data_IF_164961272146
#
_entry.id   IF_164961272146
#
_cell.length_a   1.000
_cell.length_b   1.000
_cell.length_c   1.000
_cell.angle_alpha   90.00
_cell.angle_beta   90.00
_cell.angle_gamma   90.00
#
_symmetry.space_group_name_H-M   'P 1'
#
loop_
_entity.id
_entity.type
_entity.pdbx_description
1 polymer ?
#
# COMPACT_ATOMS: atom_id res chain seq x y z
N UNK A 1 -13.17 -11.98 -14.95
CA UNK A 1 -14.44 -12.51 -15.25
C UNK A 1 -14.59 -13.16 -13.30
N UNK A 2 -13.84 -13.02 -12.79
CA UNK A 2 -13.60 -13.42 -10.74
C UNK A 2 -14.08 -12.46 -9.97
N UNK A 3 -14.85 -10.77 -10.57
CA UNK A 3 -14.78 -9.88 -10.12
C UNK A 3 -16.48 -9.76 -9.98
N UNK A 4 -17.01 -10.19 -8.53
CA UNK A 4 -18.33 -10.42 -8.20
C UNK A 4 -19.19 -8.81 -8.65
N UNK A 5 -18.49 -7.94 -8.74
CA UNK A 5 -19.28 -7.05 -9.40
C UNK A 5 -19.38 -6.59 -10.48
N UNK A 6 -19.04 -7.42 -11.29
CA UNK A 6 -18.98 -7.26 -13.00
C UNK A 6 -19.15 -8.34 -13.38
N UNK A 7 -20.54 -8.11 -14.45
CA UNK A 7 -20.99 -9.07 -14.91
C UNK A 7 -20.00 -9.78 -16.19
N UNK A 8 -20.13 -11.31 -16.44
CA UNK A 8 -19.52 -12.03 -17.42
C UNK A 8 -19.39 -11.32 -18.83
N UNK A 9 -20.64 -10.60 -19.64
CA UNK A 9 -20.94 -10.12 -20.51
C UNK A 9 -20.25 -8.68 -20.38
N UNK A 10 -20.12 -7.49 -19.63
CA UNK A 10 -19.17 -7.00 -19.27
C UNK A 10 -17.73 -6.94 -19.26
N UNK A 11 -17.25 -7.71 -18.63
CA UNK A 11 -15.86 -8.21 -18.77
C UNK A 11 -15.46 -8.44 -20.19
N UNK A 12 -16.17 -9.58 -20.85
CA UNK A 12 -16.01 -9.74 -22.35
C UNK A 12 -16.19 -8.35 -23.20
N UNK A 13 -16.94 -7.50 -23.08
CA UNK A 13 -17.07 -6.50 -24.28
C UNK A 13 -15.90 -5.51 -23.68
N UNK A 14 -15.87 -5.08 -22.57
CA UNK A 14 -14.33 -4.40 -22.28
C UNK A 14 -13.12 -4.79 -22.13
N UNK A 15 -12.72 -6.16 -22.76
CA UNK A 15 -11.44 -7.10 -23.07
C UNK A 15 -11.68 -7.31 -24.60
N UNK A 16 -12.40 -7.12 -25.44
CA UNK A 16 -12.95 -7.42 -26.44
C UNK A 16 -12.58 -5.42 -27.38
N UNK A 17 -13.04 -4.64 -26.72
CA UNK A 17 -12.84 -3.21 -26.85
C UNK A 17 -11.11 -2.52 -26.66
N UNK A 18 -10.49 -3.11 -25.58
CA UNK A 18 -9.25 -3.40 -25.56
C UNK A 18 -8.21 -3.76 -26.62
N UNK A 19 -8.68 -4.92 -26.90
CA UNK A 19 -7.86 -5.61 -28.23
C UNK A 19 -8.31 -5.19 -29.21
N UNK A 20 -9.24 -4.05 -29.43
CA UNK A 20 -9.33 -3.28 -30.52
C UNK A 20 -8.49 -1.67 -30.35
N UNK A 21 -8.98 -1.68 -29.29
CA UNK A 21 -7.89 -0.31 -29.44
C UNK A 21 -6.41 -0.02 -29.79
N UNK A 22 -5.86 -1.45 -29.18
CA UNK A 22 -4.67 -1.55 -29.17
C UNK A 22 -4.16 -2.32 -30.89
N UNK A 23 -4.80 -1.68 -31.57
CA UNK A 23 -4.52 -1.89 -33.43
C UNK A 23 -4.41 -3.63 -33.90
N UNK A 24 -4.82 -4.49 -32.55
CA UNK A 24 -5.36 -5.75 -33.40
C UNK A 24 -6.52 -5.88 -33.29
N UNK A 25 -7.32 -5.31 -34.37
CA UNK A 25 -8.64 -5.77 -34.56
C UNK A 25 -9.15 -7.36 -34.50
N UNK A 26 -7.83 -8.54 -35.36
CA UNK A 26 -7.86 -9.60 -35.84
C UNK A 26 -7.76 -10.30 -34.24
N UNK A 27 -7.41 -9.96 -33.47
CA UNK A 27 -7.51 -10.42 -31.79
C UNK A 27 -8.90 -10.59 -31.23
N UNK A 28 -9.20 -9.18 -31.89
CA UNK A 28 -10.81 -9.13 -30.89
C UNK A 28 -11.67 -10.39 -30.76
N UNK A 29 -11.61 -10.96 -32.55
CA UNK A 29 -12.63 -12.08 -32.19
C UNK A 29 -12.22 -13.28 -31.45
N UNK A 30 -10.56 -13.59 -32.04
CA UNK A 30 -10.15 -14.41 -31.07
C UNK A 30 -10.34 -14.68 -29.24
N UNK A 31 -10.31 -12.91 -28.68
CA UNK A 31 -10.74 -12.66 -27.74
C UNK A 31 -11.84 -13.00 -26.90
N UNK A 32 -13.11 -12.64 -27.80
CA UNK A 32 -14.38 -12.53 -27.55
C UNK A 32 -14.22 -14.26 -27.59
N UNK A 33 -13.74 -15.42 -28.61
CA UNK A 33 -14.75 -16.76 -28.96
C UNK A 33 -13.77 -17.38 -27.49
N UNK A 34 -12.18 -16.96 -26.79
CA UNK A 34 -11.82 -17.53 -25.80
C UNK A 34 -12.64 -17.05 -24.55
N UNK A 35 -12.84 -15.75 -24.41
CA UNK A 35 -13.35 -15.45 -22.99
C UNK A 35 -14.59 -16.44 -23.10
N UNK A 36 -15.71 -16.10 -24.17
CA UNK A 36 -17.47 -16.73 -24.14
C UNK A 36 -16.99 -18.42 -23.72
N UNK A 37 -15.93 -18.99 -24.37
CA UNK A 37 -15.70 -20.64 -24.58
C UNK A 37 -15.19 -21.07 -22.92
N UNK A 38 -14.47 -20.06 -22.02
CA UNK A 38 -14.21 -20.27 -20.90
C UNK A 38 -15.19 -19.78 -20.01
N UNK A 39 -16.22 -19.49 -20.43
CA UNK A 39 -17.51 -19.15 -19.26
C UNK A 39 -18.62 -20.06 -19.42
N UNK A 40 -17.97 -20.99 -20.85
CA UNK A 40 -19.46 -22.00 -20.89
C UNK A 40 -19.11 -23.28 -20.27
N UNK A 41 -17.55 -23.05 -19.93
CA UNK A 41 -16.61 -23.98 -19.22
C UNK A 41 -16.96 -24.01 -17.58
N UNK A 42 -17.52 -22.94 -17.34
CA UNK A 42 -17.95 -22.96 -15.60
C UNK A 42 -16.71 -21.80 -15.32
N UNK A 43 -15.74 -21.78 -16.26
CA UNK A 43 -14.57 -20.69 -15.45
C UNK A 43 -13.72 -21.60 -14.93
N UNK A 44 -13.47 -22.82 -15.40
CA UNK A 44 -13.00 -23.93 -14.63
C UNK A 44 -11.39 -23.74 -15.39
N UNK A 45 -10.50 -23.41 -14.25
CA UNK A 45 -9.28 -23.31 -14.21
C UNK A 45 -8.23 -24.60 -14.85
N UNK A 46 -7.35 -24.19 -15.84
CA UNK A 46 -6.41 -25.08 -16.26
C UNK A 46 -5.94 -26.27 -14.82
N UNK A 47 -5.30 -27.59 -14.95
CA UNK A 47 -5.20 -28.19 -14.15
C UNK A 47 -3.50 -28.12 -14.12
N UNK A 48 -2.59 -27.72 -13.18
CA UNK A 48 -1.42 -28.09 -12.77
C UNK A 48 -0.52 -29.46 -13.44
N UNK A 49 0.43 -29.45 -13.78
CA UNK A 49 1.54 -30.33 -13.89
C UNK A 49 1.66 -31.08 -12.07
N UNK A 50 2.00 -30.29 -11.23
CA UNK A 50 2.47 -30.68 -10.16
C UNK A 50 1.58 -29.28 -9.21
N UNK A 51 1.93 -29.80 -7.75
CA UNK A 51 1.26 -28.78 -6.72
C UNK A 51 1.85 -27.42 -6.89
N UNK A 52 2.77 -27.27 -7.04
CA UNK A 52 3.39 -26.16 -7.32
C UNK A 52 2.63 -24.85 -8.03
N UNK A 53 2.31 -25.62 -9.57
CA UNK A 53 1.72 -25.17 -10.72
C UNK A 53 0.63 -24.76 -10.07
N UNK A 54 -0.52 -25.54 -9.54
CA UNK A 54 -2.00 -25.52 -9.46
C UNK A 54 -2.13 -24.32 -8.09
N UNK A 55 -0.81 -24.08 -7.42
CA UNK A 55 -1.12 -22.55 -7.03
C UNK A 55 -0.82 -21.47 -7.52
N UNK A 56 0.01 -21.77 -8.68
CA UNK A 56 0.50 -20.43 -9.12
C UNK A 56 -0.95 -20.53 -10.08
N UNK A 57 -1.86 -21.23 -10.77
CA UNK A 57 -2.68 -20.91 -11.11
C UNK A 57 -4.21 -20.54 -10.58
N UNK A 58 -3.79 -21.44 -9.63
CA UNK A 58 -5.02 -20.77 -8.60
C UNK A 58 -5.29 -19.38 -8.06
N UNK A 59 -3.86 -18.55 -7.93
CA UNK A 59 -3.65 -17.74 -6.74
C UNK A 59 -3.27 -16.84 -7.58
N UNK A 60 -3.27 -16.50 -9.04
CA UNK A 60 -2.13 -16.58 -10.48
C UNK A 60 -1.01 -15.67 -9.88
N UNK A 61 0.35 -16.55 -9.32
CA UNK A 61 1.05 -16.25 -9.08
C UNK A 61 1.93 -17.09 -9.96
N UNK A 62 3.54 -15.74 -10.04
CA UNK A 62 4.38 -17.06 -11.31
C UNK A 62 4.61 -18.05 -10.24
N UNK A 63 5.13 -19.14 -11.00
CA UNK A 63 6.06 -20.00 -10.33
C UNK A 63 6.96 -20.39 -9.71
N UNK A 64 8.06 -19.60 -10.13
CA UNK A 64 9.05 -18.77 -9.35
C UNK A 64 9.06 -18.31 -8.08
N UNK A 65 7.72 -17.53 -7.97
CA UNK A 65 7.35 -16.71 -7.05
C UNK A 65 7.04 -17.72 -5.71
N UNK A 66 5.73 -18.69 -6.43
CA UNK A 66 5.43 -19.52 -5.18
C UNK A 66 6.26 -21.31 -4.67
N UNK A 67 7.67 -20.77 -5.29
CA UNK A 67 8.55 -21.93 -5.45
C UNK A 67 9.68 -21.50 -4.16
N UNK A 68 10.03 -19.75 -4.82
CA UNK A 68 10.69 -18.80 -3.61
C UNK A 68 10.62 -19.24 -2.45
N UNK A 69 8.30 -19.10 -2.41
CA UNK A 69 8.10 -18.73 -0.48
C UNK A 69 8.05 -20.58 -0.16
N UNK A 70 7.51 -20.98 -0.95
CA UNK A 70 7.62 -22.51 -0.52
C UNK A 70 9.43 -22.86 0.31
N UNK A 71 10.23 -22.22 -0.41
CA UNK A 71 11.70 -22.89 0.21
C UNK A 71 12.01 -22.04 1.05
N UNK A 72 11.60 -20.94 1.39
CA UNK A 72 11.69 -19.58 2.54
C UNK A 72 11.21 -19.84 3.69
N UNK A 73 9.91 -19.99 3.63
CA UNK A 73 9.22 -19.87 4.27
C UNK A 73 8.19 -21.57 4.76
N UNK A 74 8.57 -22.05 3.38
CA UNK A 74 7.56 -23.33 3.98
C UNK A 74 6.28 -23.41 3.40
N UNK A 75 5.98 -24.68 3.31
CA UNK A 75 4.29 -24.77 2.69
C UNK A 75 3.49 -23.75 2.76
N UNK A 76 3.07 -24.15 4.07
CA UNK A 76 2.45 -23.78 5.02
C UNK A 76 1.56 -21.83 5.07
N UNK A 77 2.82 -21.54 5.35
CA UNK A 77 3.08 -20.13 5.16
C UNK A 77 2.99 -19.34 3.96
N UNK A 78 3.51 -20.65 2.80
CA UNK A 78 3.24 -19.74 1.86
C UNK A 78 2.26 -19.82 1.03
N UNK A 79 0.95 -21.07 1.15
CA UNK A 79 0.09 -21.23 0.61
C UNK A 79 -1.07 -19.73 1.89
N UNK A 80 -0.74 -19.16 2.99
CA UNK A 80 -1.73 -18.07 3.60
C UNK A 80 -0.86 -17.00 2.81
N UNK A 81 0.63 -16.95 2.26
CA UNK A 81 0.76 -15.69 1.47
C UNK A 81 0.23 -15.74 0.10
N UNK A 82 0.02 -16.57 -0.36
CA UNK A 82 -0.89 -17.02 -1.60
C UNK A 82 -2.47 -16.67 -1.54
N UNK A 83 -3.52 -16.97 -0.80
CA UNK A 83 -3.73 -16.61 -0.25
C UNK A 83 -4.59 -15.27 0.19
N UNK A 84 -3.42 -14.91 0.95
CA UNK A 84 -3.99 -13.28 1.45
C UNK A 84 -3.43 -12.39 0.17
N UNK A 85 -2.41 -12.65 -0.85
CA UNK A 85 -2.06 -11.75 -2.29
C UNK A 85 -3.42 -11.29 -3.14
N UNK A 86 -4.28 -12.52 -3.11
CA UNK A 86 -5.64 -12.50 -4.12
C UNK A 86 -6.80 -10.81 -2.84
N UNK A 87 -7.80 -10.85 -3.67
CA UNK A 87 -8.51 -9.84 -3.31
C UNK A 87 -8.32 -8.60 -3.19
N UNK A 88 -9.39 -8.06 -2.43
CA UNK A 88 -9.29 -6.43 -2.05
C UNK A 88 -8.40 -6.43 -0.51
N UNK A 89 -6.96 -4.89 -0.94
CA UNK A 89 -6.00 -5.00 0.37
C UNK A 89 -7.16 -3.97 1.16
N UNK A 90 -6.86 -4.51 2.16
CA UNK A 90 -7.20 -3.67 3.63
C UNK A 90 -6.74 -2.12 3.09
N UNK A 91 -7.82 -0.93 3.60
CA UNK A 91 -7.72 0.57 3.94
C UNK A 91 -7.17 0.43 5.58
N UNK A 92 -5.72 0.74 6.10
CA UNK A 92 -5.94 1.14 6.73
C UNK A 92 -5.28 3.15 7.22
N UNK A 93 -5.82 3.13 8.17
CA UNK A 93 -5.22 4.34 8.71
C UNK A 93 -4.82 4.90 10.04
N UNK A 94 -3.67 6.04 9.85
CA UNK A 94 -3.14 6.29 11.44
C UNK A 94 -3.77 7.55 11.88
N UNK A 95 -4.63 7.62 13.25
CA UNK A 95 -5.02 8.60 13.98
C UNK A 95 -3.86 9.51 14.57
N UNK A 96 -3.91 10.94 13.97
CA UNK A 96 -3.15 11.93 14.24
C UNK A 96 -3.33 12.49 16.01
N UNK A 97 -3.05 12.01 16.46
CA UNK A 97 -3.43 12.03 18.35
C UNK A 97 -2.38 13.22 18.88
N UNK A 98 -1.26 13.68 17.97
CA UNK A 98 -1.16 15.41 18.41
C UNK A 98 -1.67 16.37 18.88
N UNK A 99 -2.53 16.38 17.89
CA UNK A 99 -3.78 17.73 17.51
C UNK A 99 -4.90 17.05 18.32
N UNK A 100 -5.61 15.93 17.92
CA UNK A 100 -6.69 15.75 18.40
C UNK A 100 -6.47 14.35 19.27
N UNK A 101 -7.95 13.92 19.91
CA UNK A 101 -8.21 12.50 20.83
C UNK A 101 -8.36 11.84 19.33
N UNK A 102 -8.06 10.77 19.99
CA UNK A 102 -8.15 9.34 19.63
C UNK A 102 -10.06 9.09 18.95
N UNK A 103 -10.70 9.73 20.31
CA UNK A 103 -11.88 9.26 20.27
C UNK A 103 -13.11 10.41 19.32
N UNK A 104 -12.36 11.69 19.44
CA UNK A 104 -12.96 13.05 18.55
C UNK A 104 -13.09 12.84 16.91
N UNK A 105 -12.00 11.85 16.62
CA UNK A 105 -11.25 11.57 15.26
C UNK A 105 -12.50 10.23 15.26
N UNK A 106 -12.86 9.26 15.97
CA UNK A 106 -13.28 8.28 15.66
C UNK A 106 -14.73 8.57 15.48
N UNK A 107 -15.24 9.56 16.20
CA UNK A 107 -16.62 10.21 16.09
C UNK A 107 -17.11 10.74 15.23
N UNK A 108 -16.05 11.68 14.30
CA UNK A 108 -16.34 12.34 13.52
C UNK A 108 -16.28 11.15 11.87
N UNK A 109 -15.91 10.14 12.13
CA UNK A 109 -15.61 9.19 10.53
C UNK A 109 -16.99 8.46 10.62
N UNK A 110 -17.46 8.44 12.03
CA UNK A 110 -18.63 7.56 12.34
C UNK A 110 -19.65 8.71 11.94
N UNK A 111 -19.76 9.74 11.96
CA UNK A 111 -20.65 10.99 11.68
C UNK A 111 -20.84 10.97 9.70
N UNK A 112 -19.50 10.60 9.45
CA UNK A 112 -19.33 10.86 8.29
C UNK A 112 -19.68 9.49 7.49
N UNK A 113 -20.24 8.23 8.29
CA UNK A 113 -21.04 7.01 7.94
C UNK A 113 -19.69 6.29 7.59
N UNK A 114 -18.57 6.75 8.10
CA UNK A 114 -17.51 5.63 7.60
C UNK A 114 -17.32 4.97 8.76
N UNK A 115 -17.49 3.37 8.24
CA UNK A 115 -17.23 2.44 9.11
C UNK A 115 -15.60 1.89 9.22
N UNK A 116 -15.19 1.40 10.60
CA UNK A 116 -13.85 1.11 11.15
C UNK A 116 -13.85 0.13 12.56
N UNK A 117 -12.54 -0.39 12.48
CA UNK A 117 -12.35 -1.46 12.92
C UNK A 117 -10.76 -0.68 13.76
N UNK A 118 -10.80 -1.23 15.08
CA UNK A 118 -9.60 -0.83 15.88
C UNK A 118 -8.60 -1.60 15.88
N UNK A 119 -7.35 -1.46 15.73
CA UNK A 119 -6.61 -2.43 15.96
C UNK A 119 -5.53 -3.14 16.92
N UNK A 120 -5.60 -3.54 17.67
CA UNK A 120 -5.10 -3.64 18.88
C UNK A 120 -3.69 -3.65 19.29
N UNK A 121 -3.14 -3.97 18.05
CA UNK A 121 -1.35 -3.79 17.78
C UNK A 121 -0.75 -3.00 17.69
N UNK A 122 -1.45 -1.33 17.31
CA UNK A 122 -0.86 -0.38 17.65
C UNK A 122 -2.74 0.86 17.73
N UNK A 123 -2.25 1.37 19.17
CA UNK A 123 -3.64 1.86 19.50
C UNK A 123 -4.33 2.86 18.78
N UNK A 124 -3.30 3.72 18.09
CA UNK A 124 -4.03 4.70 16.72
C UNK A 124 -3.87 4.40 15.39
N UNK A 125 -4.05 3.15 15.36
CA UNK A 125 -4.35 2.18 13.80
C UNK A 125 -5.86 1.94 13.37
N UNK A 126 -6.44 2.17 12.26
CA UNK A 126 -7.67 1.87 12.78
C UNK A 126 -7.77 1.04 11.05
N UNK A 127 -8.06 0.46 11.00
CA UNK A 127 -8.90 -0.64 9.80
C UNK A 127 -10.22 0.13 9.06
N UNK A 128 -10.12 1.17 8.13
CA UNK A 128 -11.15 1.36 7.23
C UNK A 128 -11.99 0.24 6.39
N UNK A 129 -13.27 0.60 6.96
CA UNK A 129 -14.14 -0.71 6.22
C UNK A 129 -15.11 -0.08 5.07
N UNK A 130 -15.62 -0.38 4.20
CA UNK A 130 -16.74 -0.35 3.00
C UNK A 130 -16.44 0.86 2.65
N UNK A 131 -15.74 2.16 3.10
CA UNK A 131 -15.44 3.03 2.74
C UNK A 131 -15.19 3.33 1.07
N UNK A 132 -15.75 4.77 0.57
CA UNK A 132 -15.09 5.30 -0.80
C UNK A 132 -13.68 6.02 -0.58
N UNK A 133 -12.86 7.03 -1.31
CA UNK A 133 -12.31 7.73 -0.98
C UNK A 133 -12.02 7.87 0.05
N UNK A 134 -11.15 7.64 0.99
CA UNK A 134 -10.97 8.49 2.27
C UNK A 134 -10.55 9.92 2.42
N UNK A 135 -9.56 10.13 1.17
CA UNK A 135 -9.41 11.55 1.25
C UNK A 135 -10.45 12.72 1.03
N UNK A 136 -11.93 12.28 1.09
CA UNK A 136 -12.53 12.74 0.62
C UNK A 136 -13.36 13.30 2.12
N UNK A 137 -13.13 12.92 3.22
CA UNK A 137 -13.38 12.84 4.84
C UNK A 137 -13.22 14.17 5.00
N UNK A 138 -13.72 15.00 5.71
CA UNK A 138 -13.30 15.58 6.90
C UNK A 138 -12.53 15.18 7.46
N UNK A 139 -12.60 14.09 7.99
CA UNK A 139 -11.00 13.65 9.60
C UNK A 139 -9.83 13.44 8.44
N UNK A 140 -10.07 13.50 7.04
CA UNK A 140 -8.48 13.28 6.34
C UNK A 140 -8.31 14.83 5.62
N UNK A 141 -9.17 15.79 5.25
CA UNK A 141 -8.98 17.38 5.03
C UNK A 141 -8.73 18.06 6.26
N UNK A 142 -8.76 17.85 7.55
CA UNK A 142 -8.32 18.84 8.91
C UNK A 142 -7.30 18.31 9.08
N UNK A 143 -6.36 16.71 8.35
CA UNK A 143 -5.56 16.26 8.72
C UNK A 143 -5.55 15.49 10.18
N UNK A 144 -6.16 14.70 10.66
CA UNK A 144 -7.06 13.86 11.58
C UNK A 144 -6.19 12.80 11.69
N UNK A 145 -6.35 12.32 9.89
CA UNK A 145 -5.55 10.38 9.99
C UNK A 145 -4.74 10.78 8.37
N UNK A 146 -4.09 9.58 8.00
CA UNK A 146 -3.63 9.71 7.31
C UNK A 146 -3.64 8.12 6.83
N UNK A 147 -3.76 8.04 5.98
CA UNK A 147 -3.93 6.28 4.87
C UNK A 147 -2.26 5.70 5.04
N UNK A 148 -2.25 5.05 5.43
CA UNK A 148 -0.84 4.11 5.68
C UNK A 148 -0.62 2.33 6.43
N UNK A 149 -0.30 1.77 5.71
CA UNK A 149 -0.11 0.18 5.82
C UNK A 149 0.23 -0.55 7.39
N UNK A 150 -0.32 -0.49 8.09
CA UNK A 150 -0.66 -1.09 9.34
C UNK A 150 1.18 -2.02 9.43
N UNK A 151 2.16 -2.71 8.68
CA UNK A 151 3.65 -2.60 8.23
C UNK A 151 4.54 -1.54 8.47
N UNK A 152 4.04 -0.54 7.93
CA UNK A 152 4.59 0.82 7.76
C UNK A 152 4.09 1.00 9.00
N UNK A 153 3.30 1.46 9.77
CA UNK A 153 3.45 2.17 11.00
C UNK A 153 3.76 1.37 11.90
N UNK A 154 4.36 -0.35 11.81
CA UNK A 154 4.84 -0.85 12.96
C UNK A 154 6.46 -0.66 12.65
N UNK A 155 6.85 -0.44 11.67
CA UNK A 155 8.50 -0.29 11.40
C UNK A 155 8.73 1.33 11.58
N UNK A 156 8.17 2.01 11.60
CA UNK A 156 7.86 3.44 12.97
C UNK A 156 8.44 2.97 14.24
N UNK A 157 7.04 2.36 14.63
CA UNK A 157 7.24 1.97 16.42
C UNK A 157 8.35 1.21 16.59
N UNK A 158 9.05 0.31 15.32
CA UNK A 158 10.21 -0.09 15.91
C UNK A 158 11.27 0.64 16.05
N UNK A 159 11.32 1.73 14.76
CA UNK A 159 12.06 2.86 14.85
C UNK A 159 12.21 2.95 16.11
N UNK A 160 11.27 3.50 16.90
CA UNK A 160 11.53 3.94 18.38
C UNK A 160 11.72 5.39 18.82
N UNK A 161 11.63 6.41 17.95
CA UNK A 161 11.98 7.64 17.75
C UNK A 161 11.28 8.49 19.23
N UNK A 162 12.48 9.38 19.88
CA UNK A 162 12.09 10.26 21.01
C UNK A 162 11.70 11.52 20.51
N UNK A 163 11.17 12.04 21.46
CA UNK A 163 10.94 14.02 21.42
C UNK A 163 11.64 14.97 21.15
N UNK A 164 13.28 14.49 21.54
CA UNK A 164 14.14 15.18 21.04
C UNK A 164 15.17 14.98 19.79
N UNK A 165 14.71 13.59 19.25
CA UNK A 165 15.24 12.74 18.27
C UNK A 165 15.67 14.15 17.23
N UNK A 166 17.11 14.07 16.19
CA UNK A 166 16.88 14.44 14.91
C UNK A 166 16.72 13.03 13.91
N UNK A 167 15.94 12.60 12.84
CA UNK A 167 16.25 11.59 12.63
C UNK A 167 15.84 11.86 10.90
N UNK A 168 16.67 11.23 10.37
CA UNK A 168 16.47 11.35 9.20
C UNK A 168 16.20 10.35 8.13
N UNK A 169 15.10 10.25 7.68
CA UNK A 169 14.23 9.45 6.49
C UNK A 169 14.65 9.88 5.21
N UNK A 170 15.54 8.52 4.62
CA UNK A 170 16.15 8.77 3.34
C UNK A 170 15.41 8.68 2.21
N UNK A 171 14.21 7.65 2.25
CA UNK A 171 13.47 7.60 0.90
C UNK A 171 12.24 7.89 1.37
N UNK A 172 11.99 9.46 1.84
CA UNK A 172 10.32 9.22 2.71
C UNK A 172 9.59 9.31 2.16
N UNK A 173 9.15 9.80 0.38
CA UNK A 173 8.03 10.24 -0.09
C UNK A 173 7.34 8.79 -0.45
N UNK A 174 5.74 9.31 -0.18
CA UNK A 174 5.41 10.30 -0.11
C UNK A 174 4.91 10.72 0.84
N UNK A 175 5.76 10.03 2.24
CA UNK A 175 5.86 10.59 3.97
C UNK A 175 5.11 10.17 4.48
N UNK A 176 4.53 8.80 4.78
CA UNK A 176 4.04 8.23 5.50
C UNK A 176 4.89 7.71 6.62
N UNK A 177 5.52 7.17 6.59
CA UNK A 177 6.40 7.05 7.50
C UNK A 177 7.26 8.24 8.32
N UNK A 178 7.90 9.42 7.81
CA UNK A 178 7.73 10.29 8.25
C UNK A 178 6.58 11.34 9.17
N UNK A 179 5.63 11.18 8.58
CA UNK A 179 4.62 11.74 9.17
C UNK A 179 4.30 10.98 10.31
N UNK A 180 4.41 9.82 10.94
CA UNK A 180 4.49 8.52 11.87
C UNK A 180 5.40 8.69 12.64
N UNK A 181 6.75 9.01 11.87
CA UNK A 181 7.73 9.30 13.27
C UNK A 181 7.41 10.42 13.89
N UNK A 182 6.94 11.57 13.12
CA UNK A 182 6.62 13.24 13.69
C UNK A 182 5.26 13.21 14.59
N UNK A 183 4.13 12.30 14.14
CA UNK A 183 3.18 12.02 15.76
C UNK A 183 3.97 11.31 16.61
N UNK A 184 5.12 10.40 16.28
CA UNK A 184 4.86 9.57 17.63
C UNK A 184 6.53 10.60 18.24
N UNK A 185 7.23 11.10 17.73
CA UNK A 185 7.45 12.63 18.43
C UNK A 185 7.01 13.58 19.04
N UNK A 186 5.68 13.40 19.08
CA UNK A 186 4.46 14.55 19.62
C UNK A 186 4.95 15.66 18.95
N UNK A 187 5.36 15.92 17.90
CA UNK A 187 5.55 17.25 17.02
C UNK A 187 7.09 18.06 17.35
N UNK A 188 7.75 17.11 18.07
CA UNK A 188 8.84 17.86 18.68
C UNK A 188 10.28 17.26 17.75
N UNK A 189 11.20 17.81 18.11
CA UNK A 189 12.90 17.61 17.79
C UNK A 189 12.86 17.74 16.10
N UNK A 190 13.53 17.20 15.40
CA UNK A 190 13.44 16.96 14.12
C UNK A 190 13.43 15.78 13.04
N UNK A 191 12.58 16.15 12.28
CA UNK A 191 12.26 15.17 11.25
C UNK A 191 12.75 15.50 9.33
N UNK A 192 13.83 15.14 9.34
CA UNK A 192 14.62 15.66 8.18
C UNK A 192 14.46 14.31 6.80
N UNK A 193 13.29 14.91 6.06
CA UNK A 193 13.09 13.79 4.99
C UNK A 193 13.42 14.04 3.96
N UNK A 194 14.40 12.98 3.20
CA UNK A 194 14.64 13.48 1.75
C UNK A 194 14.08 12.14 0.99
N UNK A 195 13.87 13.07 -0.76
CA UNK A 195 13.80 11.96 -1.55
C UNK A 195 14.20 12.26 -2.82
N UNK A 196 14.87 11.53 -3.57
CA UNK A 196 15.52 11.66 -4.93
C UNK A 196 14.89 12.63 -5.82
N UNK A 197 13.76 13.04 -6.36
CA UNK A 197 12.57 13.85 -6.71
C UNK A 197 12.15 14.75 -6.14
N UNK A 198 12.25 15.78 -6.47
CA UNK A 198 11.44 17.34 -6.11
C UNK A 198 10.10 17.25 -5.89
N UNK A 199 9.47 16.65 -7.17
CA UNK A 199 7.94 16.68 -6.97
C UNK A 199 7.31 15.41 -6.09
N UNK A 200 8.32 14.57 -5.40
CA UNK A 200 8.40 13.51 -4.64
C UNK A 200 8.31 14.63 -3.09
N UNK A 201 9.18 15.26 -2.89
CA UNK A 201 9.76 15.22 -1.36
C UNK A 201 8.67 16.91 -1.15
N UNK A 202 7.75 17.60 -2.69
CA UNK A 202 6.64 18.15 -2.45
C UNK A 202 5.51 18.02 -1.58
N UNK A 203 5.08 16.29 -1.97
CA UNK A 203 4.49 15.77 -1.35
C UNK A 203 4.50 15.66 0.02
N UNK A 204 5.72 15.22 0.96
CA UNK A 204 6.11 14.83 2.05
C UNK A 204 5.68 16.98 2.73
N UNK A 205 6.34 17.73 2.08
CA UNK A 205 5.90 19.42 2.08
C UNK A 205 4.23 19.32 2.81
N UNK A 206 3.33 19.12 1.64
CA UNK A 206 2.19 19.31 1.52
C UNK A 206 1.43 18.28 2.75
N UNK A 207 1.59 17.11 2.82
CA UNK A 207 1.31 16.21 4.18
C UNK A 207 1.73 16.93 5.36
N UNK A 208 2.85 17.61 5.76
CA UNK A 208 3.19 17.75 6.99
C UNK A 208 2.59 18.44 7.25
N UNK A 209 1.80 19.78 6.53
CA UNK A 209 1.03 20.61 6.34
C UNK A 209 0.03 20.56 6.55
N UNK A 210 -0.56 19.45 6.05
CA UNK A 210 -2.36 18.96 6.17
C UNK A 210 -2.34 18.63 8.12
N UNK A 211 -1.15 18.01 7.99
CA UNK A 211 -1.50 17.27 9.22
C UNK A 211 -0.52 18.03 9.90
N UNK A 212 -0.45 19.22 10.29
CA UNK A 212 0.13 20.33 11.07
C UNK A 212 1.70 20.04 11.76
N UNK A 213 2.64 19.17 10.99
CA UNK A 213 3.56 18.15 11.47
C UNK A 213 4.92 19.70 11.30
N UNK A 214 5.11 20.68 12.19
CA UNK A 214 5.99 21.13 11.77
C UNK A 214 7.81 20.93 12.03
N UNK A 215 7.59 19.91 13.20
CA UNK A 215 9.19 19.46 12.99
C UNK A 215 9.89 18.92 11.69
N UNK A 216 8.65 18.36 10.91
CA UNK A 216 9.62 17.94 9.52
C UNK A 216 10.14 19.12 8.59
N UNK A 217 11.01 18.72 7.99
CA UNK A 217 11.61 19.43 6.90
C UNK A 217 12.17 18.57 5.84
N UNK A 218 11.15 18.86 4.41
CA UNK A 218 11.65 17.87 3.29
C UNK A 218 12.77 18.36 2.69
N UNK A 219 13.24 17.64 1.76
CA UNK A 219 14.11 18.06 0.70
C UNK A 219 14.91 17.24 -0.35
N UNK A 220 15.62 17.77 -1.23
CA UNK A 220 16.16 16.32 -1.87
C UNK A 220 17.04 15.88 -2.03
N UNK A 221 17.60 14.68 -1.45
CA UNK A 221 18.78 13.54 -1.81
C UNK A 221 18.82 12.96 -2.35
N UNK A 222 19.77 12.56 -2.95
CA UNK A 222 20.25 10.92 -3.39
C UNK A 222 20.97 10.26 -2.22
N UNK A 223 20.26 8.75 -1.41
CA UNK A 223 20.60 8.23 -0.59
C UNK A 223 21.93 7.05 -0.91
N UNK A 224 22.11 7.15 -2.01
CA UNK A 224 23.25 6.03 -2.89
C UNK A 224 24.17 7.29 -2.73
N UNK A 225 24.49 8.53 -2.31
CA UNK A 225 25.87 9.29 -2.08
C UNK A 225 25.43 9.62 -0.96
N UNK A 226 26.93 9.44 -0.18
CA UNK A 226 27.15 10.40 0.98
C UNK A 226 27.25 12.09 0.97
N UNK A 227 26.58 12.05 1.79
CA UNK A 227 26.75 14.11 1.98
C UNK A 227 27.22 14.60 3.44
N UNK A 228 28.65 15.04 3.15
CA UNK A 228 29.52 15.14 4.66
C UNK A 228 28.50 16.31 5.41
N UNK A 229 27.43 17.01 4.85
CA UNK A 229 26.79 17.87 4.85
C UNK A 229 25.60 17.76 5.46
N UNK A 230 25.21 16.55 5.83
CA UNK A 230 24.45 15.58 6.17
C UNK A 230 23.98 15.94 7.86
N UNK A 231 23.20 16.52 8.63
CA UNK A 231 23.62 16.79 10.11
C UNK A 231 23.74 15.28 10.84
N UNK A 232 24.03 15.04 11.66
CA UNK A 232 24.55 13.46 12.27
C UNK A 232 22.70 13.44 13.55
N UNK A 233 22.77 12.43 12.89
CA UNK A 233 21.15 11.92 13.42
C UNK A 233 21.23 10.61 14.40
N UNK A 234 20.21 10.24 15.28
CA UNK A 234 20.27 9.63 16.50
C UNK A 234 19.47 8.45 15.99
N UNK A 235 18.24 8.53 14.85
CA UNK A 235 17.93 7.25 13.76
C UNK A 235 18.11 7.68 12.39
N UNK A 236 18.10 6.52 12.08
CA UNK A 236 17.69 6.64 10.20
C UNK A 236 16.50 5.79 10.22
N UNK A 237 15.82 5.87 9.19
CA UNK A 237 14.53 5.13 8.01
C UNK A 237 15.46 5.14 7.03
N UNK A 238 15.42 3.84 6.15
CA UNK A 238 16.09 4.27 4.76
C UNK A 238 14.71 2.78 4.43
N UNK A 239 13.56 3.31 3.93
CA UNK A 239 12.97 2.53 3.36
C UNK A 239 13.07 2.29 2.02
N UNK A 240 14.44 2.00 1.00
CA UNK A 240 14.69 1.92 0.06
C UNK A 240 13.54 1.20 -1.09
N UNK A 241 13.73 1.94 -1.82
CA UNK A 241 12.92 1.01 -3.35
C UNK A 241 13.65 -0.51 -3.64
N UNK A 242 12.36 -1.35 -3.55
CA UNK A 242 12.61 -2.48 -3.81
C UNK A 242 11.91 -3.09 -5.11
N UNK A 243 12.10 -5.00 -4.96
CA UNK A 243 11.07 -5.59 -5.76
C UNK A 243 9.75 -5.41 -5.96
N UNK A 244 9.34 -4.70 -4.56
CA UNK A 244 7.78 -4.71 -4.33
C UNK A 244 6.82 -5.86 -4.30
N UNK A 245 7.42 -6.87 -3.38
CA UNK A 245 6.60 -8.32 -3.73
C UNK A 245 5.73 -7.85 -1.85
N UNK A 246 5.94 -6.72 -1.01
CA UNK A 246 5.30 -7.25 -0.51
C UNK A 246 3.67 -5.76 -0.34
N UNK A 247 3.88 -5.34 -1.83
CA UNK A 247 2.48 -4.46 -1.91
C UNK A 247 1.45 -5.64 -3.18
N UNK A 248 2.00 -6.63 -3.23
CA UNK A 248 1.81 -7.40 -4.79
C UNK A 248 -0.12 -7.55 -4.32
N UNK A 249 -0.60 -7.40 -2.97
CA UNK A 249 -2.08 -6.88 -2.71
C UNK A 249 -2.81 -6.27 -3.95
N UNK A 250 -2.04 -5.35 -3.56
CA UNK A 250 -2.44 -3.70 -4.00
C UNK A 250 -2.17 -3.59 -5.37
N UNK A 251 -1.21 -4.10 -6.05
CA UNK A 251 -0.20 -3.93 -7.32
C UNK A 251 0.14 -5.47 -8.08
N UNK A 252 -1.59 -6.14 -8.57
CA UNK A 252 -1.15 -7.83 -8.76
C UNK A 252 0.19 -7.94 -9.93
N UNK A 253 0.06 -6.72 -10.64
CA UNK A 253 1.01 -6.67 -11.61
C UNK A 253 2.77 -6.74 -11.94
N UNK A 254 3.36 -6.22 -10.44
CA UNK A 254 4.35 -6.84 -9.99
C UNK A 254 4.64 -8.44 -9.92
N UNK A 255 4.01 -9.02 -9.56
CA UNK A 255 4.19 -10.00 -9.58
C UNK A 255 4.99 -10.80 -10.91
N UNK A 256 4.48 -10.18 -12.04
CA UNK A 256 4.89 -10.72 -13.07
C UNK A 256 6.23 -9.45 -14.20
N UNK A 257 7.07 -8.91 -13.07
CA UNK A 257 7.67 -7.88 -13.50
C UNK A 257 9.01 -8.40 -13.45
#
# INVERSE_FOLDING_TARGET
LYMDSVPDNAAVDESVKLAKKNRNPVASGFVNAMLREFIRNDKKLPKGRNATEELSIEYSAPVWLTEKWTREYGKDICLEMLKTSVGQAPVTARVNTVFHSLESTLDMLAEEGITFERLSVLPDCIRICGAGAVEHTKAYKEGRIHVQDLSSQLCCAALDPKESDTVLDLCAAPGGKTFTIAERMNNKGRVLAFDLHKNRAGLIESGAKRLGLDCISAGVNNAKVYDEKMPKADKVLCDAPCSGLGVIRRKPEIKYK
#
